data_IF_861458489067
#
_entry.id   IF_861458489067
#
_cell.length_a   1.000
_cell.length_b   1.000
_cell.length_c   1.000
_cell.angle_alpha   90.00
_cell.angle_beta   90.00
_cell.angle_gamma   90.00
#
_symmetry.space_group_name_H-M   'P 1'
#
loop_
_entity.id
_entity.type
_entity.pdbx_description
1 polymer ?
#
# COMPACT_ATOMS: atom_id res chain seq x y z
N UNK A 1 -4.29 -0.16 7.07
CA UNK A 1 -2.86 0.34 6.77
C UNK A 1 -2.01 -0.55 7.05
N UNK A 2 -0.57 -0.65 6.42
CA UNK A 2 0.41 -0.81 7.03
C UNK A 2 0.93 0.47 7.79
N UNK A 3 0.96 -0.18 8.86
CA UNK A 3 1.70 0.73 10.13
C UNK A 3 3.35 -0.09 10.64
N UNK A 4 3.51 -0.65 10.31
CA UNK A 4 4.64 -1.14 10.48
C UNK A 4 5.66 -0.68 9.05
N UNK A 5 5.01 -0.13 8.11
CA UNK A 5 5.70 0.11 6.89
C UNK A 5 5.68 1.45 7.12
N UNK A 6 4.70 2.67 7.27
CA UNK A 6 4.59 3.98 7.58
C UNK A 6 5.89 4.05 8.81
N UNK A 7 6.00 3.28 9.95
CA UNK A 7 7.03 3.65 10.84
C UNK A 7 8.23 3.30 11.09
N UNK A 8 8.60 2.55 10.05
CA UNK A 8 9.93 1.27 10.06
C UNK A 8 10.65 1.22 11.78
N UNK A 9 9.82 0.44 12.38
CA UNK A 9 10.46 0.12 13.75
C UNK A 9 11.28 -0.78 13.15
N UNK A 10 12.61 -1.09 14.26
CA UNK A 10 13.29 -2.15 14.60
C UNK A 10 12.53 -3.50 14.53
N UNK A 11 13.56 -4.69 13.86
CA UNK A 11 12.57 -6.01 13.81
C UNK A 11 12.49 -6.89 14.98
N UNK A 12 13.58 -7.06 15.81
CA UNK A 12 14.10 -7.63 17.21
C UNK A 12 13.27 -7.01 18.45
N UNK A 13 12.80 -5.22 18.47
CA UNK A 13 12.78 -4.84 19.63
C UNK A 13 11.65 -3.55 19.31
N UNK A 14 11.42 -2.67 18.53
CA UNK A 14 10.27 -2.13 18.43
C UNK A 14 8.97 -2.44 17.25
N UNK A 15 9.08 -3.42 16.32
CA UNK A 15 8.05 -4.00 16.02
C UNK A 15 7.20 -5.16 16.84
N UNK A 16 7.50 -5.38 17.71
CA UNK A 16 6.85 -6.66 18.32
C UNK A 16 5.88 -5.75 19.34
N UNK A 17 6.47 -4.76 20.18
CA UNK A 17 6.19 -3.37 20.87
C UNK A 17 4.95 -3.14 20.13
N UNK A 18 4.92 -2.90 18.98
CA UNK A 18 3.84 -1.50 17.94
C UNK A 18 2.87 -2.56 17.50
N UNK A 19 3.31 -4.15 17.42
CA UNK A 19 2.21 -4.53 17.18
C UNK A 19 0.93 -5.25 18.23
N UNK A 20 1.78 -5.93 19.25
CA UNK A 20 1.02 -5.82 20.65
C UNK A 20 -0.12 -4.10 21.34
N UNK A 21 0.71 -3.57 20.60
CA UNK A 21 -0.27 -1.84 20.92
C UNK A 21 -1.24 -1.59 19.87
N UNK A 22 -1.29 -2.04 18.80
CA UNK A 22 -2.48 -2.12 17.96
C UNK A 22 -3.19 -3.05 18.72
N UNK A 23 -3.28 -3.93 18.73
CA UNK A 23 -4.00 -5.24 19.33
C UNK A 23 -4.55 -4.87 20.56
N UNK A 24 -3.67 -4.46 21.45
CA UNK A 24 -4.35 -3.67 22.47
C UNK A 24 -5.59 -2.42 22.47
N UNK A 25 -4.76 -1.46 21.07
CA UNK A 25 -6.17 -0.68 21.07
C UNK A 25 -7.22 -0.93 20.38
N UNK A 26 -7.26 -1.66 19.21
CA UNK A 26 -8.31 -2.68 18.84
C UNK A 26 -8.96 -3.48 19.72
N UNK A 27 -8.51 -4.15 20.52
CA UNK A 27 -9.20 -4.29 22.12
C UNK A 27 -10.13 -3.19 22.79
N UNK A 28 -9.55 -2.52 23.50
CA UNK A 28 -9.80 -1.13 23.64
C UNK A 28 -11.40 -0.50 22.91
N UNK A 29 -11.16 -0.22 21.87
CA UNK A 29 -12.30 -0.25 20.71
C UNK A 29 -13.62 -0.87 21.15
N UNK A 30 -13.24 -2.09 20.85
CA UNK A 30 -14.20 -3.68 21.37
C UNK A 30 -15.08 -3.26 22.46
N UNK A 31 -14.34 -2.74 23.57
CA UNK A 31 -14.56 -2.54 24.79
C UNK A 31 -15.53 -1.62 25.09
N UNK A 32 -15.07 -0.59 24.36
CA UNK A 32 -15.39 0.52 24.31
C UNK A 32 -16.58 0.95 23.90
N UNK A 33 -17.10 -0.03 22.76
CA UNK A 33 -18.70 -0.44 22.31
C UNK A 33 -19.42 -1.57 22.88
N UNK A 34 -18.69 -2.58 23.54
CA UNK A 34 -19.44 -3.60 24.11
C UNK A 34 -19.24 -3.61 25.66
N UNK A 35 -18.42 -3.10 26.56
CA UNK A 35 -18.58 -3.03 27.70
C UNK A 35 -17.93 -2.18 28.45
N UNK A 36 -18.74 -0.92 28.23
CA UNK A 36 -18.96 0.34 29.07
C UNK A 36 -17.42 0.49 29.92
N UNK A 37 -16.49 0.48 28.59
CA UNK A 37 -14.55 0.79 29.08
C UNK A 37 -14.31 2.55 29.04
N UNK A 38 -14.06 2.95 30.37
CA UNK A 38 -14.05 4.62 30.20
C UNK A 38 -12.54 4.77 29.47
N UNK A 39 -11.50 4.15 29.49
CA UNK A 39 -9.99 4.32 29.24
C UNK A 39 -9.81 4.51 27.65
N UNK A 40 -9.15 4.93 27.07
CA UNK A 40 -8.20 5.19 25.55
C UNK A 40 -7.41 4.28 25.18
N UNK A 41 -6.82 3.77 26.67
CA UNK A 41 -5.46 2.63 26.48
C UNK A 41 -5.87 1.50 27.34
N UNK A 42 -5.56 0.14 27.60
CA UNK A 42 -5.22 -0.88 28.28
C UNK A 42 -4.21 -0.99 29.02
N UNK A 43 -4.03 -0.70 30.19
CA UNK A 43 -2.87 -1.00 31.12
C UNK A 43 -2.70 -2.14 31.26
N UNK A 44 -1.47 -2.47 31.37
CA UNK A 44 -0.87 -4.08 31.30
C UNK A 44 -0.02 -4.24 32.86
N UNK A 45 0.89 -2.53 32.84
CA UNK A 45 1.64 -2.75 34.16
C UNK A 45 0.91 -3.38 35.64
N UNK A 46 0.97 -4.28 36.20
CA UNK A 46 0.69 -4.91 37.54
C UNK A 46 -1.08 -5.60 37.21
N UNK A 47 -1.23 -5.80 35.84
CA UNK A 47 -2.36 -6.24 35.65
C UNK A 47 -2.89 -7.98 35.24
N UNK A 48 -3.95 -8.61 36.01
CA UNK A 48 -3.96 -9.67 35.53
C UNK A 48 -4.10 -9.97 34.06
N UNK A 49 -3.01 -11.15 33.65
CA UNK A 49 -3.42 -11.70 32.34
C UNK A 49 -4.60 -12.00 32.05
N UNK A 50 -5.23 -12.87 32.96
CA UNK A 50 -6.52 -13.43 32.64
C UNK A 50 -7.51 -12.27 31.86
N UNK A 51 -7.17 -10.86 32.42
CA UNK A 51 -7.66 -9.85 32.31
C UNK A 51 -7.37 -9.48 30.85
N UNK A 52 -6.90 -9.53 30.17
CA UNK A 52 -6.53 -9.13 28.84
C UNK A 52 -6.37 -10.65 27.97
N UNK A 53 -6.18 -11.93 28.31
CA UNK A 53 -6.19 -13.37 27.06
C UNK A 53 -7.35 -13.30 26.95
N UNK A 54 -8.40 -13.15 28.21
CA UNK A 54 -9.64 -13.69 28.18
C UNK A 54 -10.93 -12.72 27.29
N UNK A 55 -9.94 -11.63 27.05
CA UNK A 55 -10.68 -10.37 26.36
C UNK A 55 -10.62 -10.43 24.82
N UNK A 56 -9.04 -10.67 24.55
CA UNK A 56 -8.85 -10.55 23.89
C UNK A 56 -9.14 -12.17 22.69
N UNK A 57 -9.65 -13.14 23.67
CA UNK A 57 -10.30 -14.58 23.08
C UNK A 57 -11.74 -14.04 22.81
N UNK A 58 -12.64 -13.35 23.76
CA UNK A 58 -13.97 -12.74 23.10
C UNK A 58 -14.00 -12.40 21.98
N UNK A 59 -12.77 -10.74 21.23
CA UNK A 59 -13.41 -10.76 20.35
C UNK A 59 -12.28 -10.45 19.40
N UNK A 60 -11.38 -11.80 19.32
CA UNK A 60 -10.46 -12.43 18.49
C UNK A 60 -10.31 -12.34 16.84
N UNK A 61 -11.59 -12.42 16.79
CA UNK A 61 -12.12 -12.48 14.84
C UNK A 61 -12.33 -11.33 14.51
N UNK A 62 -12.89 -10.26 15.15
CA UNK A 62 -13.09 -8.75 15.11
C UNK A 62 -11.31 -8.01 15.20
N UNK A 63 -10.62 -8.04 16.57
CA UNK A 63 -9.05 -8.08 16.27
C UNK A 63 -8.36 -8.12 15.60
N UNK A 64 -8.52 -9.54 14.93
CA UNK A 64 -7.43 -10.15 14.06
C UNK A 64 -7.92 -10.15 12.60
N UNK A 65 -9.25 -9.13 12.50
CA UNK A 65 -9.73 -8.55 10.95
C UNK A 65 -9.13 -7.59 10.20
N UNK A 66 -8.65 -7.61 9.39
CA UNK A 66 -7.85 -6.09 8.49
C UNK A 66 -8.63 -5.15 8.76
N UNK A 67 -10.12 -5.53 8.59
CA UNK A 67 -11.06 -4.37 8.74
C UNK A 67 -10.94 -3.49 9.96
N UNK A 68 -10.38 -4.06 11.13
CA UNK A 68 -10.72 -3.39 12.32
C UNK A 68 -9.89 -2.20 12.51
N UNK A 69 -10.58 -1.12 12.82
CA UNK A 69 -10.05 0.04 13.22
C UNK A 69 -9.35 0.35 14.49
N UNK A 70 -8.50 1.21 14.63
CA UNK A 70 -8.45 1.99 16.32
C UNK A 70 -8.14 3.01 16.20
N UNK A 71 -7.92 3.82 17.22
CA UNK A 71 -7.57 5.19 17.77
C UNK A 71 -5.97 5.19 17.64
N UNK A 72 -5.59 5.91 16.35
CA UNK A 72 -3.78 6.09 16.41
C UNK A 72 -3.67 6.80 17.15
N UNK A 73 -4.58 8.06 17.69
CA UNK A 73 -3.98 9.03 19.05
C UNK A 73 -3.44 8.43 20.10
N UNK A 74 -3.91 7.39 20.32
CA UNK A 74 -3.23 6.80 22.07
C UNK A 74 -2.52 5.80 21.81
N UNK A 75 -1.79 5.47 20.48
CA UNK A 75 -0.44 4.83 19.71
C UNK A 75 0.85 4.58 20.48
N UNK A 76 1.46 5.69 20.80
CA UNK A 76 2.45 6.08 21.34
C UNK A 76 1.95 5.73 22.96
N UNK A 77 1.37 5.94 23.63
CA UNK A 77 0.95 5.55 24.92
C UNK A 77 0.42 4.22 24.79
N UNK A 78 -0.13 3.86 24.71
CA UNK A 78 -0.36 2.38 24.42
C UNK A 78 1.06 1.50 23.98
N UNK A 79 2.08 1.87 23.64
CA UNK A 79 3.22 1.17 23.23
C UNK A 79 3.73 1.55 24.19
N UNK A 80 4.06 2.34 25.32
CA UNK A 80 4.19 2.37 26.38
C UNK A 80 4.11 1.55 27.53
N UNK A 81 3.00 1.05 27.22
CA UNK A 81 2.00 0.14 28.30
C UNK A 81 2.34 -1.64 27.88
N UNK A 82 2.95 -1.53 26.26
CA UNK A 82 3.78 -2.93 25.89
C UNK A 82 5.09 -2.93 26.79
N UNK A 83 5.66 -1.78 27.06
CA UNK A 83 7.13 -1.74 27.99
C UNK A 83 6.73 -2.52 29.02
N UNK A 84 6.62 -3.49 29.41
CA UNK A 84 6.29 -4.34 30.43
C UNK A 84 7.79 -5.30 31.11
N UNK A 85 8.36 -5.56 32.02
CA UNK A 85 9.03 -6.74 32.55
C UNK A 85 8.32 -7.88 32.33
N UNK A 86 8.88 -9.54 32.55
CA UNK A 86 8.37 -10.61 32.78
C UNK A 86 7.35 -10.53 34.23
N UNK A 87 6.65 -10.73 34.08
CA UNK A 87 5.83 -10.50 35.45
C UNK A 87 5.38 -12.05 35.81
N UNK A 88 4.48 -12.52 37.10
CA UNK A 88 4.24 -13.93 37.25
C UNK A 88 3.43 -14.78 36.47
N UNK A 89 3.31 -15.77 36.35
CA UNK A 89 2.11 -17.08 35.74
C UNK A 89 0.93 -16.36 35.74
N UNK A 90 0.51 -15.49 36.79
CA UNK A 90 -1.04 -15.06 36.47
C UNK A 90 -0.86 -13.17 36.33
N UNK A 91 0.25 -12.73 36.30
CA UNK A 91 0.12 -10.95 36.38
C UNK A 91 1.43 -10.60 35.13
N UNK A 92 0.64 -9.42 34.48
CA UNK A 92 2.11 -8.49 33.93
C UNK A 92 3.02 -8.35 34.92
N UNK A 93 4.22 -7.88 35.10
CA UNK A 93 5.51 -7.42 35.09
C UNK A 93 5.20 -6.10 35.53
N UNK A 94 6.11 -5.07 35.78
CA UNK A 94 6.22 -3.76 35.82
C UNK A 94 6.92 -2.98 34.93
N UNK A 95 6.78 -1.91 34.82
CA UNK A 95 7.61 -1.06 33.84
C UNK A 95 9.09 -1.52 33.69
N UNK A 96 9.34 -1.64 32.29
CA UNK A 96 10.75 -1.88 31.89
C UNK A 96 11.49 -0.84 31.15
N UNK A 97 12.17 0.04 32.15
CA UNK A 97 12.80 1.25 31.51
C UNK A 97 14.11 0.50 30.98
N UNK A 98 14.37 -0.16 30.13
CA UNK A 98 15.12 -0.26 29.14
C UNK A 98 14.08 -0.62 27.81
N UNK A 99 13.16 -1.16 27.97
CA UNK A 99 12.16 -1.37 26.90
C UNK A 99 11.52 0.06 26.47
N UNK A 100 11.54 0.46 27.23
CA UNK A 100 10.74 2.16 27.31
C UNK A 100 12.16 2.98 26.72
N UNK A 101 13.47 2.57 26.99
CA UNK A 101 14.58 3.62 25.92
C UNK A 101 14.96 3.12 24.82
N UNK A 102 14.61 1.86 24.62
CA UNK A 102 14.59 0.98 23.26
C UNK A 102 13.47 1.52 22.13
N UNK A 103 12.26 1.81 23.09
CA UNK A 103 11.05 2.48 22.12
C UNK A 103 11.41 3.81 21.70
N UNK A 104 12.02 4.42 22.46
CA UNK A 104 11.35 5.79 22.11
C UNK A 104 12.11 6.63 21.09
N UNK A 105 12.98 6.25 20.11
CA UNK A 105 12.80 6.62 18.97
C UNK A 105 11.79 6.30 17.98
N UNK A 106 11.38 5.28 18.18
CA UNK A 106 9.58 5.21 17.34
C UNK A 106 8.70 5.67 17.91
N UNK A 107 8.50 6.11 19.42
CA UNK A 107 7.95 6.73 19.82
C UNK A 107 7.92 8.06 19.13
N UNK A 108 9.22 8.89 19.13
CA UNK A 108 9.43 10.43 18.37
C UNK A 108 9.31 10.43 17.09
N UNK A 109 9.63 9.05 16.07
CA UNK A 109 9.31 9.26 14.70
C UNK A 109 7.60 9.00 14.65
N UNK A 110 6.60 8.48 15.58
CA UNK A 110 5.58 8.49 15.09
C UNK A 110 4.49 9.86 15.64
N UNK A 111 5.62 10.43 16.46
CA UNK A 111 4.75 11.86 16.72
C UNK A 111 5.11 12.59 15.64
N UNK A 112 6.67 12.63 15.20
CA UNK A 112 6.72 13.43 13.95
C UNK A 112 5.96 13.13 12.84
N UNK A 113 5.79 12.21 12.51
CA UNK A 113 5.08 11.65 11.63
C UNK A 113 3.36 12.28 11.79
N UNK A 114 2.98 12.45 13.01
CA UNK A 114 1.62 12.31 13.14
C UNK A 114 1.90 14.18 12.99
N UNK A 115 2.53 14.87 12.80
CA UNK A 115 2.42 16.37 13.10
C UNK A 115 2.73 17.27 11.85
N UNK A 116 3.20 16.25 11.03
CA UNK A 116 3.34 16.61 9.46
C UNK A 116 2.01 16.82 8.87
N UNK A 117 1.87 18.10 8.10
CA UNK A 117 0.65 18.71 7.99
C UNK A 117 0.30 17.13 6.58
N UNK A 118 1.04 17.03 5.38
CA UNK A 118 1.04 15.69 4.47
C UNK A 118 0.63 14.77 5.26
N UNK A 119 0.92 14.20 6.04
CA UNK A 119 0.49 12.74 6.65
C UNK A 119 -1.11 12.89 7.45
N UNK A 120 -0.78 14.01 8.00
CA UNK A 120 -2.51 14.55 8.60
C UNK A 120 -3.27 14.75 7.86
N UNK A 121 -3.16 15.38 6.79
CA UNK A 121 -4.44 15.64 5.61
C UNK A 121 -4.62 14.07 4.91
N UNK A 122 -3.78 13.33 4.76
CA UNK A 122 -4.24 11.70 4.63
C UNK A 122 -4.36 10.77 4.55
N UNK A 123 -4.33 10.93 5.42
CA UNK A 123 -4.20 9.74 7.14
C UNK A 123 -5.58 9.92 8.49
N UNK A 124 -6.22 11.31 8.15
CA UNK A 124 -6.92 11.91 8.86
C UNK A 124 -6.67 11.98 10.49
N UNK A 125 -5.19 12.17 10.71
CA UNK A 125 -4.70 12.22 12.13
C UNK A 125 -5.93 12.84 12.74
N UNK A 126 -6.35 12.50 13.91
CA UNK A 126 -7.56 13.08 14.50
C UNK A 126 -9.01 13.73 14.03
N UNK A 127 -9.17 13.31 13.30
CA UNK A 127 -10.58 13.69 12.15
C UNK A 127 -11.38 12.29 13.09
N UNK A 128 -12.70 12.79 13.47
CA UNK A 128 -13.29 11.39 13.57
C UNK A 128 -14.33 10.59 11.70
N UNK A 129 -13.77 9.59 12.30
CA UNK A 129 -14.42 8.71 11.19
C UNK A 129 -16.54 8.93 11.27
N UNK A 130 -16.63 9.85 10.16
CA UNK A 130 -18.38 9.76 10.16
C UNK A 130 -18.44 10.95 9.68
N UNK A 131 -17.63 12.10 8.61
CA UNK A 131 -17.59 13.29 7.93
C UNK A 131 -17.52 12.65 6.23
N UNK A 132 -18.73 13.23 5.51
CA UNK A 132 -18.93 12.79 4.47
C UNK A 132 -17.67 13.06 3.76
N UNK A 133 -17.64 12.03 2.55
CA UNK A 133 -16.83 12.15 1.33
C UNK A 133 -15.09 11.53 2.07
N UNK A 134 -15.20 10.08 2.70
CA UNK A 134 -14.24 9.30 3.15
C UNK A 134 -14.12 8.79 2.14
N UNK A 135 -12.15 8.54 1.70
CA UNK A 135 -11.54 7.76 0.59
C UNK A 135 -12.22 6.45 0.22
N UNK A 136 -12.74 5.49 1.64
CA UNK A 136 -12.92 3.99 1.80
C UNK A 136 -14.54 3.42 1.41
N UNK A 137 -15.54 5.15 1.71
CA UNK A 137 -16.85 5.22 1.31
C UNK A 137 -17.11 5.32 -0.27
N UNK A 138 -16.53 6.02 -0.77
CA UNK A 138 -16.45 6.32 -2.01
C UNK A 138 -15.65 5.08 -3.22
N UNK A 139 -14.58 4.67 -2.33
CA UNK A 139 -14.03 3.70 -3.01
C UNK A 139 -15.28 2.30 -3.21
N UNK A 140 -15.72 2.19 -1.97
CA UNK A 140 -17.42 0.95 -1.85
C UNK A 140 -18.09 1.24 -2.96
N UNK A 141 -18.67 2.75 -2.33
CA UNK A 141 -19.26 2.80 -3.44
C UNK A 141 -19.16 2.53 -4.84
N UNK A 142 -17.80 2.71 -5.66
CA UNK A 142 -17.26 2.53 -6.86
C UNK A 142 -17.66 1.32 -7.34
N UNK A 143 -17.03 0.39 -6.12
CA UNK A 143 -16.57 -1.07 -6.65
C UNK A 143 -18.20 -2.36 -6.35
N UNK A 144 -19.07 -1.33 -5.80
CA UNK A 144 -20.45 -1.93 -5.85
C UNK A 144 -21.24 -1.33 -7.36
N UNK A 145 -21.17 -2.44 -8.06
CA UNK A 145 -21.56 -2.46 -9.81
C UNK A 145 -23.09 -2.44 -9.67
N UNK A 146 -24.03 -3.07 -8.30
CA UNK A 146 -25.55 -2.41 -8.13
C UNK A 146 -25.66 -0.92 -7.79
N UNK A 147 -24.72 -0.08 -7.01
CA UNK A 147 -24.40 1.23 -6.77
C UNK A 147 -24.47 2.56 -7.49
N UNK A 148 -23.68 1.94 -8.92
CA UNK A 148 -22.78 2.81 -9.53
C UNK A 148 -22.78 2.98 -10.76
N UNK A 149 -23.42 3.52 -12.02
CA UNK A 149 -22.62 3.32 -13.22
C UNK A 149 -21.52 3.78 -13.84
N UNK A 150 -20.97 4.41 -12.86
CA UNK A 150 -19.37 4.73 -13.12
C UNK A 150 -18.40 4.04 -13.20
N UNK A 151 -17.33 4.12 -14.49
CA UNK A 151 -17.03 3.62 -15.05
C UNK A 151 -15.21 3.57 -14.61
N UNK A 152 -15.16 5.29 -13.75
CA UNK A 152 -13.81 5.19 -13.92
C UNK A 152 -13.47 6.14 -12.77
N UNK A 153 -12.36 5.67 -11.55
CA UNK A 153 -12.45 6.39 -10.74
C UNK A 153 -10.84 6.41 -10.71
N UNK A 154 -10.70 7.53 -10.14
CA UNK A 154 -9.38 8.97 -10.28
C UNK A 154 -8.73 8.68 -9.16
N UNK A 155 -7.73 7.89 -8.58
CA UNK A 155 -7.19 8.85 -7.18
C UNK A 155 -5.89 9.16 -7.66
N UNK A 156 -6.13 10.61 -7.31
CA UNK A 156 -5.21 11.59 -7.88
C UNK A 156 -4.25 11.64 -6.34
N UNK A 157 -2.61 11.35 -6.51
CA UNK A 157 -1.75 11.52 -5.48
C UNK A 157 -0.66 12.88 -6.04
N UNK A 158 -1.41 13.74 -6.75
CA UNK A 158 -0.53 15.10 -7.29
C UNK A 158 -0.27 15.70 -5.79
N UNK A 159 -0.88 15.83 -4.80
CA UNK A 159 -0.53 16.76 -3.46
C UNK A 159 0.25 16.17 -2.41
N UNK A 160 0.38 14.55 -2.78
CA UNK A 160 0.89 13.75 -1.94
C UNK A 160 2.24 14.13 -1.59
N UNK A 161 3.03 14.38 -0.66
CA UNK A 161 4.40 14.56 -0.77
C UNK A 161 5.27 13.23 -1.47
N UNK A 162 6.54 13.12 -1.90
CA UNK A 162 7.46 12.35 -2.21
C UNK A 162 8.33 12.10 -1.00
N UNK A 163 8.05 12.64 -0.01
CA UNK A 163 8.89 12.46 1.27
C UNK A 163 8.80 11.23 2.28
N UNK A 164 9.87 10.00 2.25
CA UNK A 164 9.78 9.07 3.49
C UNK A 164 8.70 8.17 2.72
N UNK A 165 8.71 7.60 1.32
CA UNK A 165 7.96 6.47 0.53
C UNK A 165 6.43 6.80 0.94
N UNK A 166 5.77 7.76 1.16
CA UNK A 166 4.31 8.34 1.41
C UNK A 166 3.69 7.61 0.29
N UNK A 167 4.21 8.16 -0.99
CA UNK A 167 3.01 7.62 -1.71
C UNK A 167 3.17 5.78 -2.31
N UNK A 168 4.34 5.40 -2.20
CA UNK A 168 4.72 3.68 -2.17
C UNK A 168 3.75 3.35 -1.35
N UNK A 169 3.68 3.80 0.16
CA UNK A 169 3.05 2.85 1.29
C UNK A 169 1.80 3.25 0.85
N UNK A 170 0.77 4.73 0.54
CA UNK A 170 -0.45 4.53 0.04
C UNK A 170 -0.89 4.06 -1.17
N UNK A 171 0.17 3.73 -1.92
CA UNK A 171 -0.38 2.92 -3.21
C UNK A 171 -0.24 1.61 -3.07
N UNK A 172 0.51 1.38 -2.31
CA UNK A 172 0.51 -0.37 -1.58
C UNK A 172 -0.70 -0.65 -1.07
N UNK A 173 -0.71 0.12 0.35
CA UNK A 173 -2.10 0.25 0.98
C UNK A 173 -3.36 -0.70 0.13
N UNK A 174 -3.34 0.58 -0.81
CA UNK A 174 -4.49 0.37 -2.04
C UNK A 174 -4.65 -1.01 -2.90
N UNK A 175 -3.39 -1.23 -2.99
CA UNK A 175 -3.28 -2.39 -3.71
C UNK A 175 -3.54 -3.65 -3.13
N UNK A 176 -3.29 -4.02 -1.74
CA UNK A 176 -3.44 -4.99 -0.58
C UNK A 176 -5.12 -4.61 -0.39
N UNK A 177 -5.32 -4.01 -0.09
CA UNK A 177 -7.04 -3.84 -0.29
C UNK A 177 -7.87 -4.38 -1.43
N UNK A 178 -7.19 -4.13 -2.58
CA UNK A 178 -7.85 -4.63 -3.88
C UNK A 178 -7.33 -6.11 -4.20
N UNK A 179 -6.52 -6.69 -3.63
CA UNK A 179 -6.23 -8.00 -3.27
C UNK A 179 -6.84 -8.58 -2.62
N UNK A 180 -7.06 -8.06 -1.83
CA UNK A 180 -8.19 -9.21 -0.46
C UNK A 180 -9.94 -8.89 -0.71
N UNK A 181 -10.09 -7.95 -1.29
CA UNK A 181 -11.31 -8.02 -1.95
C UNK A 181 -11.49 -8.65 -3.20
N UNK A 182 -10.50 -9.01 -4.33
CA UNK A 182 -10.23 -10.36 -5.81
C UNK A 182 -10.39 -11.56 -4.75
N UNK A 183 -9.75 -11.81 -3.97
CA UNK A 183 -9.61 -13.14 -3.14
C UNK A 183 -10.81 -13.52 -2.47
N UNK A 184 -11.79 -12.23 -2.01
CA UNK A 184 -13.09 -12.76 -1.58
C UNK A 184 -14.13 -12.71 -2.91
N UNK A 185 -13.84 -12.98 -3.81
CA UNK A 185 -14.23 -12.85 -5.57
C UNK A 185 -14.97 -11.48 -5.83
N UNK A 186 -14.63 -10.34 -5.38
CA UNK A 186 -15.18 -9.22 -5.87
C UNK A 186 -15.95 -8.48 -6.89
N UNK A 187 -14.73 -8.88 -7.74
CA UNK A 187 -14.44 -8.73 -9.03
C UNK A 187 -15.04 -9.90 -10.22
N UNK A 188 -15.16 -10.88 -9.59
CA UNK A 188 -15.48 -12.01 -10.61
C UNK A 188 -16.00 -11.91 -11.69
N UNK A 189 -17.89 -11.49 -10.96
CA UNK A 189 -19.16 -10.62 -12.01
C UNK A 189 -18.42 -9.48 -12.48
N UNK A 190 -18.14 -8.62 -11.85
CA UNK A 190 -18.26 -7.37 -12.43
C UNK A 190 -16.33 -7.16 -12.68
N UNK A 191 -15.30 -7.51 -13.23
CA UNK A 191 -14.42 -7.42 -13.67
C UNK A 191 -13.60 -6.55 -13.46
N UNK A 192 -12.29 -5.51 -12.49
CA UNK A 192 -11.93 -4.12 -12.50
C UNK A 192 -10.72 -4.18 -13.44
N UNK A 193 -10.20 -3.17 -13.97
CA UNK A 193 -8.60 -2.68 -14.28
C UNK A 193 -7.94 -1.80 -13.62
N UNK A 194 -7.13 -2.03 -12.86
CA UNK A 194 -6.21 -1.27 -12.03
C UNK A 194 -5.39 -0.31 -12.82
N UNK A 195 -5.42 0.76 -12.93
CA UNK A 195 -4.51 1.67 -13.69
C UNK A 195 -3.38 2.51 -12.99
N UNK A 196 -2.08 2.22 -12.91
CA UNK A 196 -1.24 2.65 -12.19
C UNK A 196 -0.26 3.44 -12.94
N UNK A 197 -0.32 4.45 -13.47
CA UNK A 197 0.63 5.47 -14.19
C UNK A 197 1.87 6.01 -13.21
N UNK A 198 3.03 6.09 -14.11
CA UNK A 198 4.35 6.54 -13.55
C UNK A 198 4.69 5.27 -12.56
N UNK A 199 4.15 4.40 -12.64
CA UNK A 199 4.68 2.79 -11.92
C UNK A 199 5.85 2.79 -11.25
N UNK A 200 6.39 3.14 -11.94
CA UNK A 200 8.17 3.57 -11.30
C UNK A 200 8.35 4.10 -9.96
N UNK A 201 7.21 4.92 -9.69
CA UNK A 201 7.27 5.65 -8.66
C UNK A 201 7.04 5.15 -7.20
N UNK A 202 6.15 3.88 -7.49
CA UNK A 202 5.36 3.11 -6.56
C UNK A 202 5.58 2.14 -6.47
N UNK A 203 6.25 1.43 -7.64
CA UNK A 203 6.71 0.01 -7.32
C UNK A 203 8.68 -0.55 -7.07
N UNK A 204 9.06 0.57 -6.53
CA UNK A 204 10.32 0.55 -6.80
C UNK A 204 10.47 -0.67 -4.93
N UNK A 205 11.15 -2.03 -5.74
CA UNK A 205 11.36 -2.78 -4.21
C UNK A 205 12.23 -2.74 -3.69
N UNK A 206 12.62 -1.06 -3.07
CA UNK A 206 13.68 -1.03 -1.96
C UNK A 206 13.39 0.70 -1.66
N UNK A 207 12.98 1.08 -0.55
CA UNK A 207 12.94 2.49 -0.42
C UNK A 207 14.62 1.93 0.65
N UNK A 208 15.81 2.30 0.12
CA UNK A 208 17.36 2.19 0.57
C UNK A 208 17.36 3.38 1.24
N UNK A 209 16.75 3.72 2.76
CA UNK A 209 17.58 4.05 3.60
C UNK A 209 18.88 3.40 4.54
N UNK A 210 20.31 4.28 4.46
CA UNK A 210 20.99 3.20 5.00
C UNK A 210 21.12 2.93 6.63
N UNK A 211 19.54 3.32 6.91
CA UNK A 211 19.57 2.83 8.74
C UNK A 211 18.23 2.06 8.77
N UNK A 212 17.49 2.07 7.94
CA UNK A 212 16.08 0.97 8.50
C UNK A 212 15.87 -0.37 7.16
N UNK A 213 15.52 -1.52 7.16
CA UNK A 213 15.38 -2.59 6.50
C UNK A 213 14.88 -2.52 5.32
N UNK A 214 14.40 -2.99 4.14
CA UNK A 214 13.45 -3.27 3.08
C UNK A 214 12.25 -3.64 3.59
N UNK A 215 11.04 -2.56 3.40
CA UNK A 215 9.93 -2.60 3.65
C UNK A 215 9.06 -3.29 2.13
N UNK A 216 8.98 -4.49 2.34
CA UNK A 216 8.68 -5.69 0.73
C UNK A 216 6.66 -4.75 0.72
N UNK A 217 6.76 -3.51 0.05
CA UNK A 217 5.96 -3.30 -0.78
C UNK A 217 5.46 -4.16 -2.25
N UNK A 218 5.00 -5.09 -1.65
CA UNK A 218 4.61 -6.17 -2.82
C UNK A 218 3.28 -6.56 -3.34
N UNK A 219 2.65 -5.47 -2.86
CA UNK A 219 1.16 -6.15 -3.44
C UNK A 219 0.87 -5.66 -5.20
N UNK A 220 1.71 -4.84 -5.60
CA UNK A 220 1.72 -5.11 -7.25
C UNK A 220 2.13 -6.30 -7.81
N UNK A 221 3.03 -7.21 -7.16
CA UNK A 221 3.68 -7.94 -7.45
C UNK A 221 2.31 -8.91 -7.21
N UNK A 222 2.16 -9.50 -6.02
CA UNK A 222 1.14 -10.51 -5.81
C UNK A 222 -0.12 -10.23 -6.69
N UNK A 223 -0.95 -8.96 -7.35
CA UNK A 223 -1.65 -8.31 -7.92
C UNK A 223 -1.15 -9.32 -9.40
N UNK A 224 -0.37 -8.71 -9.62
CA UNK A 224 0.39 -8.88 -11.25
C UNK A 224 0.22 -10.68 -11.80
N UNK A 225 0.48 -11.71 -10.30
CA UNK A 225 1.18 -13.05 -10.08
C UNK A 225 -0.21 -13.73 -9.94
N UNK A 226 -1.51 -13.25 -9.21
CA UNK A 226 -2.35 -13.88 -8.66
C UNK A 226 -3.93 -13.80 -9.39
N UNK A 227 -3.87 -12.36 -9.16
CA UNK A 227 -5.51 -11.57 -9.72
C UNK A 227 -5.96 -11.90 -11.14
N UNK A 228 -5.57 -12.28 -11.95
CA UNK A 228 -6.12 -12.51 -13.34
C UNK A 228 -7.18 -13.61 -13.20
N UNK A 229 -7.26 -14.39 -11.98
CA UNK A 229 -8.27 -15.40 -12.52
C UNK A 229 -9.56 -14.99 -11.00
N UNK A 230 -9.11 -13.72 -10.60
CA UNK A 230 -10.08 -13.03 -9.55
C UNK A 230 -11.24 -11.95 -9.99
N UNK A 231 -10.80 -11.51 -11.02
CA UNK A 231 -11.11 -10.60 -11.93
C UNK A 231 -10.19 -9.20 -11.38
N UNK A 232 -9.76 -8.96 -11.03
CA UNK A 232 -8.73 -8.04 -10.65
C UNK A 232 -7.40 -7.72 -11.89
N UNK A 233 -7.42 -7.09 -13.04
CA UNK A 233 -6.35 -6.92 -13.47
C UNK A 233 -5.87 -5.63 -13.71
N UNK A 234 -4.64 -5.59 -13.85
CA UNK A 234 -3.43 -4.99 -13.55
C UNK A 234 -3.14 -3.78 -15.06
N UNK A 235 -2.88 -2.88 -14.85
CA UNK A 235 -2.37 -2.37 -16.07
C UNK A 235 -1.09 -1.44 -15.68
N UNK A 236 0.16 -1.14 -15.85
CA UNK A 236 1.34 0.19 -16.05
C UNK A 236 1.31 0.54 -16.65
N UNK A 237 1.78 2.11 -16.31
CA UNK A 237 2.38 2.90 -17.39
C UNK A 237 3.27 3.67 -16.86
N UNK A 238 4.96 3.50 -17.43
CA UNK A 238 5.89 4.18 -16.98
C UNK A 238 6.81 4.53 -17.84
N UNK A 239 7.21 5.64 -17.54
CA UNK A 239 8.49 5.97 -18.31
C UNK A 239 9.92 5.40 -18.38
N UNK A 240 10.25 4.54 -17.56
CA UNK A 240 11.83 4.19 -16.86
C UNK A 240 11.36 2.31 -16.80
N UNK A 241 11.05 1.90 -17.58
CA UNK A 241 10.87 0.31 -17.36
C UNK A 241 12.08 -0.52 -16.46
N UNK A 242 13.63 0.11 -16.29
CA UNK A 242 14.34 -0.85 -15.36
C UNK A 242 13.79 -0.68 -14.07
N UNK A 243 13.25 0.61 -13.72
CA UNK A 243 12.77 0.55 -12.49
C UNK A 243 11.60 -0.13 -11.93
N UNK A 244 10.97 -0.81 -12.61
CA UNK A 244 10.22 -1.78 -12.26
C UNK A 244 10.92 -2.82 -12.13
N UNK A 245 10.07 -4.03 -10.86
CA UNK A 245 10.52 -5.23 -10.45
C UNK A 245 10.37 -6.31 -11.41
N UNK A 246 11.45 -7.19 -12.35
CA UNK A 246 11.67 -7.96 -12.89
C UNK A 246 10.35 -8.43 -12.50
N UNK A 247 10.22 -9.42 -11.54
CA UNK A 247 9.24 -10.40 -11.11
C UNK A 247 7.72 -9.65 -11.52
N UNK A 248 7.41 -8.22 -11.31
CA UNK A 248 5.98 -8.03 -11.68
C UNK A 248 6.08 -7.39 -13.16
N UNK A 249 6.82 -7.31 -14.30
CA UNK A 249 7.45 -7.51 -15.35
C UNK A 249 6.99 -8.54 -16.41
N UNK A 250 7.66 -9.29 -15.83
CA UNK A 250 7.68 -11.27 -16.41
C UNK A 250 6.22 -11.79 -16.22
N UNK A 251 5.50 -10.96 -15.19
CA UNK A 251 3.75 -11.45 -15.10
C UNK A 251 3.15 -10.83 -16.39
N UNK A 252 3.51 -9.04 -17.33
CA UNK A 252 2.63 -8.69 -17.78
C UNK A 252 2.54 -9.38 -19.46
N UNK A 253 0.85 -10.05 -19.16
CA UNK A 253 0.64 -10.55 -21.10
C UNK A 253 0.80 -9.94 -21.69
N UNK A 254 0.76 -8.09 -22.12
CA UNK A 254 0.37 -7.35 -22.92
C UNK A 254 1.63 -6.29 -22.93
N UNK A 255 2.25 -5.77 -23.74
CA UNK A 255 2.75 -4.75 -23.60
C UNK A 255 2.73 -3.52 -25.01
N UNK A 256 2.60 -2.52 -24.48
CA UNK A 256 2.74 -1.62 -25.58
C UNK A 256 3.71 -0.69 -25.45
N UNK A 257 4.51 -0.67 -26.31
CA UNK A 257 5.72 -0.31 -26.01
C UNK A 257 6.01 1.00 -26.88
N UNK A 258 6.28 2.15 -26.26
CA UNK A 258 6.07 3.23 -27.74
C UNK A 258 7.85 3.32 -27.61
N UNK A 259 8.82 4.43 -28.75
CA UNK A 259 10.15 4.76 -28.69
C UNK A 259 10.95 4.64 -27.80
N UNK A 260 11.90 3.66 -27.56
CA UNK A 260 12.42 3.24 -26.53
C UNK A 260 14.02 3.29 -27.27
N UNK A 261 15.04 4.49 -26.93
CA UNK A 261 16.43 4.65 -27.28
C UNK A 261 17.07 3.83 -26.40
N UNK A 262 17.45 4.08 -25.27
CA UNK A 262 18.44 3.33 -24.33
C UNK A 262 18.24 1.82 -24.54
N UNK A 263 19.21 0.91 -24.43
CA UNK A 263 19.63 -0.43 -24.48
C UNK A 263 19.39 -0.97 -23.13
N UNK A 264 19.48 -0.58 -22.10
CA UNK A 264 19.43 -0.61 -20.70
C UNK A 264 17.77 -0.99 -20.74
N UNK A 265 16.78 -0.18 -20.77
CA UNK A 265 15.46 -0.15 -20.80
C UNK A 265 15.04 -1.85 -21.93
N UNK A 266 15.35 -1.04 -23.11
CA UNK A 266 15.24 -2.46 -24.44
C UNK A 266 15.35 -3.67 -23.73
N UNK A 267 16.69 -3.65 -22.93
CA UNK A 267 16.99 -4.74 -22.49
C UNK A 267 16.03 -5.52 -21.36
N UNK A 268 15.52 -4.70 -20.88
CA UNK A 268 14.70 -5.19 -19.40
C UNK A 268 13.07 -5.45 -20.14
N UNK A 269 12.64 -5.30 -20.80
CA UNK A 269 11.53 -5.73 -21.51
C UNK A 269 11.92 -6.69 -22.81
N UNK A 270 12.97 -6.67 -23.37
CA UNK A 270 13.33 -7.75 -24.01
C UNK A 270 13.52 -9.33 -23.23
N UNK A 271 13.86 -8.71 -22.13
CA UNK A 271 13.73 -10.24 -20.80
C UNK A 271 12.55 -10.57 -20.38
N UNK A 272 11.88 -9.53 -20.20
CA UNK A 272 9.97 -9.95 -19.68
C UNK A 272 9.16 -10.17 -21.13
N UNK A 273 9.40 -10.35 -22.28
CA UNK A 273 9.11 -10.69 -23.65
C UNK A 273 9.23 -12.06 -24.05
N UNK A 274 8.40 -13.15 -24.59
CA UNK A 274 9.08 -14.52 -25.21
C UNK A 274 10.04 -14.24 -25.94
N UNK A 275 10.82 -15.24 -26.08
CA UNK A 275 11.74 -15.10 -27.35
C UNK A 275 11.92 -14.71 -28.57
N UNK A 276 10.50 -15.44 -29.00
CA UNK A 276 10.10 -15.36 -30.52
C UNK A 276 9.66 -13.59 -30.48
N UNK A 277 10.00 -12.79 -30.18
CA UNK A 277 9.25 -11.38 -29.31
C UNK A 277 10.92 -10.54 -29.82
N UNK A 278 12.09 -11.07 -29.52
CA UNK A 278 12.97 -10.38 -29.93
C UNK A 278 13.45 -9.75 -30.64
N UNK A 279 13.12 -9.82 -31.67
CA UNK A 279 13.89 -9.61 -33.09
C UNK A 279 12.72 -8.27 -33.51
N UNK A 280 11.44 -8.49 -32.92
CA UNK A 280 11.00 -6.92 -33.23
C UNK A 280 11.44 -5.81 -32.59
N UNK A 281 12.00 -5.94 -31.22
CA UNK A 281 12.23 -4.91 -30.07
C UNK A 281 13.52 -3.84 -30.62
N UNK A 282 14.32 -4.61 -31.63
CA UNK A 282 14.92 -3.92 -32.10
C UNK A 282 14.58 -3.00 -33.44
N UNK A 283 13.39 -2.17 -33.53
CA UNK A 283 12.33 -1.49 -33.87
C UNK A 283 12.01 -0.50 -32.93
N UNK A 284 12.13 -0.55 -32.11
CA UNK A 284 12.00 0.09 -30.83
C UNK A 284 12.47 1.68 -30.84
N UNK A 285 14.13 1.89 -31.40
CA UNK A 285 14.29 3.25 -32.15
C UNK A 285 14.01 3.87 -33.11
N UNK A 286 13.50 3.43 -34.08
CA UNK A 286 13.03 3.88 -34.91
C UNK A 286 11.34 4.24 -34.83
N UNK A 287 10.65 4.05 -34.17
CA UNK A 287 9.23 4.59 -33.74
C UNK A 287 9.38 5.94 -34.13
N UNK A 288 8.53 6.49 -34.53
CA UNK A 288 7.59 8.18 -34.94
C UNK A 288 7.00 8.17 -33.82
N UNK A 289 6.62 9.32 -33.24
CA UNK A 289 5.75 9.80 -31.76
C UNK A 289 4.45 9.25 -32.57
N UNK A 290 3.59 8.76 -31.45
CA UNK A 290 1.88 8.23 -31.74
C UNK A 290 2.27 6.86 -32.64
N UNK A 291 3.96 6.31 -32.50
CA UNK A 291 3.73 4.80 -33.06
C UNK A 291 4.14 4.21 -31.48
N UNK A 292 3.65 2.99 -31.82
CA UNK A 292 3.87 1.52 -30.31
C UNK A 292 3.99 0.43 -31.31
N UNK A 293 5.23 -0.29 -30.64
CA UNK A 293 4.92 -1.85 -30.84
C UNK A 293 4.29 -2.44 -29.64
N UNK A 294 2.60 -3.09 -30.20
CA UNK A 294 2.05 -3.79 -29.69
C UNK A 294 2.99 -5.84 -29.73
N UNK A 295 2.90 -5.80 -28.42
CA UNK A 295 3.32 -7.60 -27.85
C UNK A 295 2.51 -7.52 -26.83
N UNK A 296 2.18 -8.81 -27.32
CA UNK A 296 1.23 -9.77 -26.66
C UNK A 296 1.33 -11.43 -26.51
N UNK A 297 1.34 -11.92 -25.37
CA UNK A 297 1.29 -13.49 -25.53
C UNK A 297 -0.22 -14.33 -25.77
N UNK A 298 -1.29 -13.66 -26.47
CA UNK A 298 -2.34 -14.37 -27.78
C UNK A 298 -2.02 -13.60 -28.59
N UNK A 299 -0.73 -13.09 -28.92
CA UNK A 299 -0.54 -12.72 -30.57
C UNK A 299 0.27 -13.29 -31.49
N UNK A 300 0.01 -13.82 -32.43
CA UNK A 300 1.41 -14.40 -33.30
C UNK A 300 2.88 -13.67 -33.21
N UNK A 301 2.45 -12.92 -33.75
CA UNK A 301 3.85 -11.83 -33.95
C UNK A 301 3.41 -10.23 -33.52
N UNK A 302 4.29 -9.33 -33.07
CA UNK A 302 4.30 -8.00 -32.84
C UNK A 302 3.97 -7.00 -34.16
N UNK A 303 3.04 -6.19 -33.36
CA UNK A 303 2.57 -5.41 -34.82
C UNK A 303 2.85 -3.85 -34.55
N UNK A 304 3.44 -2.51 -34.95
CA UNK A 304 3.19 -1.72 -35.35
C UNK A 304 1.90 -1.05 -35.58
N UNK A 305 1.84 -0.40 -33.88
CA UNK A 305 0.35 0.19 -34.22
C UNK A 305 0.41 1.82 -34.16
N UNK A 306 -0.58 2.71 -34.36
CA UNK A 306 -0.50 4.15 -34.81
C UNK A 306 -1.75 4.38 -33.16
N UNK A 307 -1.19 5.00 -32.67
CA UNK A 307 -2.15 5.72 -31.45
C UNK A 307 -2.54 6.97 -31.92
N UNK A 308 -4.38 7.11 -32.00
CA UNK A 308 -4.98 8.19 -32.39
C UNK A 308 -4.62 9.10 -30.88
N UNK A 309 -4.86 10.35 -30.94
CA UNK A 309 -4.76 11.81 -30.23
C UNK A 309 -6.06 11.36 -29.10
N UNK A 310 -6.29 11.47 -28.01
CA UNK A 310 -7.38 11.85 -27.41
C UNK A 310 -8.04 12.68 -27.68
N UNK A 311 -9.25 12.68 -27.65
CA UNK A 311 -10.48 13.95 -28.00
C UNK A 311 -10.28 14.80 -26.46
N UNK A 312 -9.99 14.07 -25.48
CA UNK A 312 -9.67 15.06 -24.36
C UNK A 312 -8.46 15.28 -24.27
N UNK A 313 -7.77 15.63 -23.96
CA UNK A 313 -6.12 16.42 -23.99
C UNK A 313 -6.05 16.34 -22.71
N UNK A 314 -4.96 15.42 -22.32
CA UNK A 314 -4.68 15.80 -20.49
C UNK A 314 -4.34 17.03 -20.43
N UNK A 315 -4.33 17.60 -19.17
CA UNK A 315 -3.95 19.00 -18.91
C UNK A 315 -2.03 18.49 -18.62
N UNK A 316 -1.55 18.98 -19.65
CA UNK A 316 -0.16 18.89 -19.25
C UNK A 316 0.70 20.12 -18.68
N UNK A 317 0.79 20.48 -17.82
CA UNK A 317 2.11 21.62 -17.33
C UNK A 317 3.05 21.90 -17.61
N UNK A 318 3.46 21.85 -18.51
CA UNK A 318 4.86 21.46 -18.62
C UNK A 318 4.95 22.95 -19.68
N UNK A 319 5.67 23.96 -18.41
CA UNK A 319 6.33 24.99 -18.49
C UNK A 319 7.12 25.15 -19.65
N UNK A 320 6.38 26.21 -20.66
CA UNK A 320 7.03 26.10 -21.56
C UNK A 320 8.29 27.35 -21.80
N UNK A 321 9.93 26.49 -21.72
CA UNK A 321 10.90 27.31 -21.04
C UNK A 321 11.66 28.37 -21.61
N UNK A 322 11.11 28.60 -23.17
CA UNK A 322 11.01 29.77 -23.76
C UNK A 322 9.82 30.19 -24.36
N UNK A 323 9.33 31.25 -24.77
CA UNK A 323 8.54 32.19 -25.31
C UNK A 323 9.12 32.96 -26.66
#
# INVERSE_FOLDING_TARGET
MDLVALFKPSEGVQKPKLIDAIKSLKLVKQLQIHENYGQNIFPKENQPKSSYFTKIGTYRDIIESDKSDFNLSNLTQQINEECIKHGDSNNFGTSDGTAIANIRSLISRIEHLRLQPEFKNIFGFNKQLGDNNEFNQELENFLDAAQTEQTLFIISLKDASFEKGLREILTNAIGNYLLEEARQYKFKENPIVLFVDEAHQFLKKTISDDSFQDLELDAFDKIAKECRKHGLFLCISTQTPRDIPVGTLSQIGTFIVHRLINETDRSVIEKACSEGNKSSLSYLPTLQSGEALLISIEMPMPIIIKIKEPNIKPTSLTSKLFV
#
